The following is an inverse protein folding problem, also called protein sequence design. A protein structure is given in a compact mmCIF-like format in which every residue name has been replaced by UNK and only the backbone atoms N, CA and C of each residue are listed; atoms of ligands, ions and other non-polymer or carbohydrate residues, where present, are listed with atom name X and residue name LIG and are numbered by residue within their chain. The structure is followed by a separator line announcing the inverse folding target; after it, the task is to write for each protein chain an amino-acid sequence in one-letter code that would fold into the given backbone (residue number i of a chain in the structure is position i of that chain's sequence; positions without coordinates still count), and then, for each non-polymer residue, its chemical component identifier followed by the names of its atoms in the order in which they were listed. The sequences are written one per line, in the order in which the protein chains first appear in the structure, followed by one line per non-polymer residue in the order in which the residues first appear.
data_IF_671903128026
#
_entry.id   IF_671903128026
#
_cell.length_a   1.000
_cell.length_b   1.000
_cell.length_c   1.000
_cell.angle_alpha   90.00
_cell.angle_beta   90.00
_cell.angle_gamma   90.00
#
_symmetry.space_group_name_H-M   'P 1'
#
loop_
_entity.id
_entity.type
_entity.pdbx_description
1 polymer ?
#
# COMPACT_ATOMS: atom_id res chain seq x y z
N UNK A 1 -21.25 3.24 46.60
CA UNK A 1 -19.81 1.82 47.04
C UNK A 1 -20.27 0.76 46.67
N UNK A 2 -19.69 -0.54 46.15
CA UNK A 2 -19.84 -1.58 46.08
C UNK A 2 -20.12 -1.55 44.44
N UNK A 3 -18.84 -1.94 43.83
CA UNK A 3 -18.50 -2.38 42.12
C UNK A 3 -18.94 -4.40 42.36
N UNK A 4 -19.62 -4.48 41.22
CA UNK A 4 -20.11 -6.14 40.70
C UNK A 4 -18.94 -6.50 39.23
N UNK A 5 -18.08 -7.01 39.86
CA UNK A 5 -17.54 -7.81 38.92
C UNK A 5 -18.41 -8.52 38.47
N UNK A 6 -18.48 -8.72 36.84
CA UNK A 6 -18.96 -9.66 36.21
C UNK A 6 -17.44 -10.26 34.68
N UNK A 7 -16.81 -11.19 35.10
CA UNK A 7 -15.56 -11.68 34.46
C UNK A 7 -16.03 -12.24 33.22
N UNK A 8 -15.50 -11.70 31.93
CA UNK A 8 -15.87 -12.84 30.54
C UNK A 8 -14.74 -12.97 30.46
N UNK A 9 -14.64 -14.49 30.44
CA UNK A 9 -13.83 -15.22 29.55
C UNK A 9 -13.57 -15.39 27.96
N UNK A 10 -12.19 -15.25 27.47
CA UNK A 10 -12.56 -15.23 26.07
C UNK A 10 -11.66 -16.75 25.82
N UNK A 11 -12.61 -17.54 25.63
CA UNK A 11 -12.67 -18.42 24.79
C UNK A 11 -11.79 -18.51 23.37
N UNK A 12 -10.31 -19.20 23.16
CA UNK A 12 -9.19 -19.17 21.79
C UNK A 12 -10.67 -19.66 20.49
N UNK A 13 -10.22 -19.02 19.74
CA UNK A 13 -10.49 -19.25 18.03
C UNK A 13 -9.27 -18.60 17.37
N UNK A 14 -8.41 -19.72 17.13
CA UNK A 14 -7.64 -19.77 16.08
C UNK A 14 -7.05 -21.00 15.58
N UNK A 15 -7.86 -21.63 14.82
CA UNK A 15 -7.45 -22.80 14.40
C UNK A 15 -7.77 -22.63 12.46
N UNK A 16 -7.58 -21.25 11.95
CA UNK A 16 -7.62 -21.57 10.87
C UNK A 16 -6.73 -20.79 10.40
N UNK A 17 -5.58 -20.59 10.64
CA UNK A 17 -4.19 -19.75 9.43
C UNK A 17 -3.47 -20.78 9.54
N UNK A 18 -3.42 -21.85 10.31
CA UNK A 18 -2.35 -23.15 10.68
C UNK A 18 -2.12 -24.07 9.29
N UNK A 19 -3.53 -24.49 9.04
CA UNK A 19 -3.63 -25.22 8.73
C UNK A 19 -3.67 -25.65 6.85
N UNK A 20 -3.84 -24.34 6.46
CA UNK A 20 -3.51 -24.48 4.88
C UNK A 20 -2.40 -24.05 3.95
N UNK A 21 -1.03 -23.70 4.61
CA UNK A 21 0.06 -23.76 4.12
C UNK A 21 0.87 -25.33 4.28
N UNK A 22 0.44 -25.74 5.12
CA UNK A 22 1.09 -26.88 5.54
C UNK A 22 1.27 -28.60 4.65
N UNK A 23 -0.43 -28.34 3.78
CA UNK A 23 -0.51 -29.43 3.06
C UNK A 23 -0.22 -30.28 1.67
N UNK A 24 0.72 -29.01 0.90
CA UNK A 24 1.27 -29.33 -0.39
C UNK A 24 2.34 -29.66 -0.95
N UNK A 25 3.58 -29.73 0.31
CA UNK A 25 4.65 -30.07 0.33
C UNK A 25 5.03 -31.47 0.84
N UNK A 26 4.85 -32.73 0.29
CA UNK A 26 5.16 -33.95 0.85
C UNK A 26 5.38 -35.16 -0.51
N UNK A 27 6.32 -35.22 -1.34
CA UNK A 27 6.93 -36.44 -1.96
C UNK A 27 6.29 -36.87 -2.94
N UNK A 28 7.04 -36.49 -4.46
CA UNK A 28 7.76 -37.83 -5.31
C UNK A 28 8.78 -37.78 -4.98
N UNK A 29 9.52 -38.96 -4.36
CA UNK A 29 10.72 -39.18 -5.40
C UNK A 29 10.62 -39.68 -6.27
N UNK A 30 11.30 -39.59 -7.20
CA UNK A 30 11.27 -40.51 -8.43
C UNK A 30 12.55 -40.33 -8.93
N UNK A 31 13.80 -41.16 -8.74
CA UNK A 31 15.20 -41.23 -9.07
C UNK A 31 15.07 -40.91 -11.00
N UNK A 32 15.13 -39.73 -11.67
CA UNK A 32 15.65 -39.72 -12.68
C UNK A 32 17.28 -39.08 -12.94
N UNK A 33 18.34 -39.77 -14.15
CA UNK A 33 19.50 -39.48 -13.78
C UNK A 33 19.34 -38.15 -14.93
N UNK A 34 20.02 -36.89 -14.17
CA UNK A 34 19.85 -35.65 -14.86
C UNK A 34 21.43 -35.66 -15.39
N UNK A 35 21.30 -35.57 -16.59
CA UNK A 35 22.03 -34.92 -17.68
C UNK A 35 22.30 -33.52 -17.22
N UNK A 36 23.26 -32.68 -17.03
CA UNK A 36 23.65 -31.29 -16.56
C UNK A 36 23.15 -30.43 -17.67
N UNK A 37 22.21 -29.64 -17.19
CA UNK A 37 21.35 -28.62 -17.97
C UNK A 37 22.19 -27.32 -17.01
N UNK A 38 23.07 -26.69 -17.96
CA UNK A 38 23.87 -25.74 -16.73
C UNK A 38 22.45 -24.58 -16.03
N UNK A 39 22.47 -24.26 -15.07
CA UNK A 39 22.29 -23.77 -13.87
C UNK A 39 22.66 -22.34 -14.08
N UNK A 40 22.20 -21.57 -14.61
CA UNK A 40 23.10 -20.46 -14.71
C UNK A 40 22.88 -19.93 -13.27
N UNK A 41 23.95 -19.72 -12.50
CA UNK A 41 24.54 -19.51 -11.01
C UNK A 41 23.83 -17.34 -11.37
N UNK A 42 23.54 -16.90 -10.86
CA UNK A 42 23.58 -15.80 -11.46
C UNK A 42 24.02 -15.36 -9.74
N UNK A 43 25.56 -14.98 -10.15
CA UNK A 43 26.41 -14.31 -8.93
C UNK A 43 25.60 -13.56 -8.24
N UNK A 44 25.85 -13.28 -6.98
CA UNK A 44 25.67 -11.77 -5.89
C UNK A 44 25.78 -10.65 -6.79
N UNK A 45 24.58 -9.65 -6.98
CA UNK A 45 25.02 -8.26 -7.20
C UNK A 45 23.34 -7.67 -7.81
N UNK A 46 23.09 -6.56 -7.09
CA UNK A 46 22.02 -6.18 -7.10
C UNK A 46 21.44 -6.53 -8.70
N UNK A 47 20.02 -6.23 -8.70
CA UNK A 47 19.11 -5.86 -9.91
C UNK A 47 19.83 -4.41 -10.13
N UNK A 48 20.76 -3.94 -10.58
CA UNK A 48 21.41 -2.80 -11.13
C UNK A 48 20.46 -2.21 -11.22
N UNK A 49 19.15 -1.60 -10.38
CA UNK A 49 18.09 -0.41 -10.64
C UNK A 49 18.50 0.25 -11.29
N UNK A 50 18.23 0.47 -12.61
CA UNK A 50 18.90 0.95 -13.41
C UNK A 50 19.34 2.36 -13.52
N UNK A 51 20.83 2.53 -13.47
CA UNK A 51 21.01 4.10 -13.35
C UNK A 51 20.67 5.08 -14.02
N UNK A 52 19.60 4.29 -15.12
CA UNK A 52 19.17 5.30 -16.17
C UNK A 52 17.27 5.38 -15.13
N UNK A 53 17.49 5.34 -14.54
CA UNK A 53 15.70 5.30 -14.16
C UNK A 53 15.68 6.75 -13.26
N UNK A 54 14.16 7.54 -13.16
CA UNK A 54 14.55 8.47 -12.17
C UNK A 54 14.56 8.18 -10.66
N UNK A 55 15.48 7.15 -10.24
CA UNK A 55 16.05 6.71 -9.42
C UNK A 55 17.55 6.78 -8.88
N UNK A 56 17.42 8.06 -7.77
CA UNK A 56 19.15 8.85 -7.61
C UNK A 56 19.61 8.15 -6.43
N UNK A 57 18.84 7.66 -5.54
CA UNK A 57 19.77 6.60 -4.22
C UNK A 57 18.73 5.53 -4.00
N UNK A 58 19.64 4.54 -3.45
CA UNK A 58 18.65 2.96 -2.52
C UNK A 58 19.38 2.65 -1.55
N UNK A 59 18.89 2.15 -0.60
CA UNK A 59 19.19 1.17 0.29
C UNK A 59 18.39 0.59 0.82
N UNK A 60 19.56 -0.69 1.08
CA UNK A 60 18.23 -2.08 2.03
C UNK A 60 17.46 -1.60 2.79
N UNK A 61 16.57 -1.91 2.83
CA UNK A 61 15.50 -1.68 3.90
C UNK A 61 15.37 -2.96 5.51
N UNK A 62 16.39 -4.04 4.76
CA UNK A 62 17.06 -5.02 5.96
C UNK A 62 17.91 -4.51 6.62
N UNK A 63 18.66 -3.16 6.63
CA UNK A 63 19.71 -2.65 7.83
C UNK A 63 19.26 -1.53 8.63
N UNK A 64 20.48 -1.39 9.42
CA UNK A 64 20.28 -0.49 10.80
C UNK A 64 19.46 -1.48 11.78
N UNK A 65 18.32 -0.45 12.44
CA UNK A 65 17.88 -1.28 13.43
C UNK A 65 16.82 -2.98 12.76
N UNK A 66 16.87 -2.30 11.55
CA UNK A 66 16.09 -4.05 10.74
C UNK A 66 16.23 -4.76 10.14
N UNK A 67 17.84 -4.96 10.46
CA UNK A 67 19.15 -5.73 10.70
C UNK A 67 18.73 -7.07 10.84
N UNK A 68 18.28 -7.17 12.14
CA UNK A 68 17.42 -8.49 12.84
C UNK A 68 16.59 -8.28 13.26
N UNK A 69 15.76 -9.34 13.26
CA UNK A 69 14.21 -9.03 14.13
C UNK A 69 14.48 -8.58 15.77
N UNK A 70 15.42 -9.23 16.29
CA UNK A 70 15.90 -8.70 17.54
C UNK A 70 16.16 -7.31 17.60
N UNK A 71 16.89 -6.86 16.79
CA UNK A 71 17.76 -5.42 16.76
C UNK A 71 15.54 -4.57 16.52
N UNK A 72 15.17 -4.61 15.71
CA UNK A 72 13.92 -3.90 15.21
C UNK A 72 12.73 -4.10 16.46
N UNK A 73 12.78 -5.24 16.88
CA UNK A 73 11.69 -5.48 17.98
C UNK A 73 12.34 -4.67 19.47
N UNK A 74 13.25 -4.76 19.71
CA UNK A 74 14.30 -3.61 20.32
C UNK A 74 14.23 -1.98 21.02
N UNK A 75 14.58 -2.10 19.42
CA UNK A 75 13.81 -0.63 18.85
C UNK A 75 12.37 0.03 18.88
N UNK A 76 11.73 -0.97 18.14
CA UNK A 76 10.13 -0.75 18.74
C UNK A 76 9.92 -0.90 19.99
N UNK A 77 10.09 -1.52 20.77
CA UNK A 77 9.47 -2.11 22.57
C UNK A 77 10.34 -1.02 23.16
N UNK A 78 11.48 -0.29 23.30
CA UNK A 78 12.71 0.25 24.19
C UNK A 78 12.59 1.64 24.10
N UNK A 79 12.66 2.06 22.69
CA UNK A 79 12.26 3.22 21.63
C UNK A 79 10.93 4.38 21.68
N UNK A 80 9.80 3.35 20.86
CA UNK A 80 8.43 3.69 21.33
C UNK A 80 7.76 3.29 22.22
N UNK A 81 7.86 2.44 23.31
CA UNK A 81 7.27 1.83 24.61
C UNK A 81 6.06 0.96 24.19
N UNK A 82 6.06 0.53 23.20
CA UNK A 82 5.33 -0.46 22.86
C UNK A 82 5.13 -2.08 23.41
N UNK A 83 4.59 -2.09 24.06
CA UNK A 83 4.54 -3.58 25.23
C UNK A 83 5.15 -5.03 24.17
N UNK A 84 5.76 -5.61 24.47
CA UNK A 84 6.85 -6.53 23.71
C UNK A 84 5.42 -7.38 23.21
N UNK A 85 4.54 -7.90 23.97
CA UNK A 85 3.82 -9.07 23.54
C UNK A 85 2.52 -8.27 22.08
N UNK A 86 2.41 -7.10 21.93
CA UNK A 86 1.63 -6.31 20.68
C UNK A 86 2.97 -6.62 20.02
N UNK A 87 3.45 -6.40 20.09
CA UNK A 87 4.57 -6.42 18.78
C UNK A 87 4.93 -7.97 18.34
N UNK A 88 5.18 -9.04 19.07
CA UNK A 88 5.42 -10.45 18.77
C UNK A 88 3.83 -10.63 17.93
N UNK A 89 2.89 -10.57 18.59
CA UNK A 89 1.56 -10.68 17.85
C UNK A 89 1.08 -10.29 16.89
N UNK A 90 1.92 -9.07 16.41
CA UNK A 90 1.78 -8.24 15.00
C UNK A 90 2.74 -8.77 13.93
N UNK A 91 4.06 -8.89 14.29
CA UNK A 91 5.17 -9.07 13.57
C UNK A 91 5.87 -10.61 14.48
N UNK A 92 5.85 -11.54 13.50
CA UNK A 92 6.34 -12.57 14.18
C UNK A 92 7.71 -12.70 13.65
N UNK A 93 8.53 -13.49 14.21
CA UNK A 93 10.04 -14.18 13.93
C UNK A 93 10.15 -14.82 12.04
N UNK A 94 9.16 -15.88 12.51
CA UNK A 94 8.87 -16.46 11.32
C UNK A 94 9.09 -15.71 9.99
N UNK A 95 7.98 -14.72 9.75
CA UNK A 95 7.24 -14.14 8.81
C UNK A 95 8.63 -12.97 8.27
N UNK A 96 9.33 -12.34 9.44
CA UNK A 96 10.35 -11.43 9.36
C UNK A 96 11.70 -12.69 8.35
N UNK A 97 12.14 -13.68 8.83
CA UNK A 97 12.86 -14.46 8.68
C UNK A 97 12.85 -14.40 6.95
N UNK A 98 10.92 -15.19 6.73
CA UNK A 98 10.30 -15.34 5.75
C UNK A 98 10.59 -14.20 4.62
N UNK A 99 10.39 -12.84 4.80
CA UNK A 99 10.60 -11.69 4.05
C UNK A 99 11.30 -11.34 3.88
N UNK A 100 12.39 -11.29 4.80
CA UNK A 100 14.37 -11.02 4.55
C UNK A 100 14.95 -12.18 3.42
N UNK A 101 14.82 -13.12 3.94
CA UNK A 101 14.78 -14.41 2.78
C UNK A 101 14.67 -14.16 1.09
N UNK A 102 13.21 -14.28 0.88
CA UNK A 102 12.40 -14.32 0.18
C UNK A 102 12.11 -12.71 -0.71
N UNK A 103 12.75 -11.79 -0.98
CA UNK A 103 12.14 -10.76 -1.06
C UNK A 103 13.21 -9.72 -0.70
N UNK A 104 13.74 -8.72 -1.93
CA UNK A 104 14.31 -7.63 -2.08
C UNK A 104 13.33 -6.98 -1.76
N UNK A 105 13.89 -5.51 -0.81
CA UNK A 105 13.17 -4.28 -0.63
C UNK A 105 14.44 -3.70 0.07
N UNK A 106 13.85 -2.08 -1.49
CA UNK A 106 14.79 -0.99 -1.26
C UNK A 106 14.17 0.40 -0.77
N UNK A 107 14.68 1.23 0.47
CA UNK A 107 14.04 2.42 0.56
C UNK A 107 15.01 3.09 -0.73
N UNK A 108 13.89 3.61 -1.79
CA UNK A 108 14.76 4.55 -2.81
C UNK A 108 14.07 6.28 -2.38
N UNK A 109 15.21 6.66 -3.49
CA UNK A 109 15.12 8.38 -3.50
C UNK A 109 14.99 8.44 -5.09
N UNK A 110 13.76 9.40 -5.26
CA UNK A 110 13.82 9.02 -7.12
C UNK A 110 13.14 10.82 -7.19
N UNK A 111 13.70 11.44 -8.50
CA UNK A 111 13.24 12.92 -8.88
C UNK A 111 11.93 12.95 -9.56
N UNK A 112 11.13 13.53 -9.19
CA UNK A 112 10.05 14.21 -10.15
C UNK A 112 10.12 15.86 -10.20
N UNK A 113 10.44 16.12 -11.90
CA UNK A 113 10.64 17.31 -11.78
C UNK A 113 11.71 17.75 -10.98
N UNK A 114 11.90 18.55 -10.38
CA UNK A 114 12.88 19.90 -9.32
C UNK A 114 12.64 19.40 -7.88
N UNK A 115 11.84 17.75 -7.64
CA UNK A 115 12.12 17.49 -6.53
C UNK A 115 12.56 15.95 -6.42
N UNK A 116 12.81 15.78 -4.99
CA UNK A 116 13.22 14.43 -4.83
C UNK A 116 12.25 13.68 -3.76
N UNK A 117 11.38 12.60 -4.27
CA UNK A 117 10.63 11.67 -3.26
C UNK A 117 11.03 10.44 -2.88
N UNK A 118 10.97 10.21 -1.72
CA UNK A 118 11.59 8.99 -0.78
C UNK A 118 10.22 7.91 -1.37
N UNK A 119 10.83 6.44 -1.39
CA UNK A 119 9.24 5.61 -1.89
C UNK A 119 10.18 4.15 -1.57
N UNK A 120 9.20 2.96 -1.57
CA UNK A 120 9.89 1.86 -1.42
C UNK A 120 9.85 0.66 -2.29
N UNK A 121 10.35 0.06 -3.05
CA UNK A 121 10.58 -0.76 -3.96
C UNK A 121 10.61 -2.37 -3.33
N UNK A 122 9.84 -3.50 -3.67
CA UNK A 122 9.34 -4.58 -3.36
C UNK A 122 9.62 -5.38 -4.14
N UNK A 123 9.88 -6.83 -4.53
CA UNK A 123 9.89 -7.55 -5.10
C UNK A 123 10.59 -9.04 -4.72
N UNK A 124 10.30 -10.65 -5.28
CA UNK A 124 10.68 -11.58 -4.72
C UNK A 124 11.93 -11.79 -5.53
N UNK A 125 12.82 -12.20 -4.69
CA UNK A 125 13.65 -12.62 -5.13
C UNK A 125 14.59 -13.74 -5.77
N UNK A 126 13.68 -14.62 -5.36
CA UNK A 126 13.08 -16.13 -6.11
C UNK A 126 11.80 -15.56 -7.41
N UNK A 127 12.43 -15.57 -8.38
CA UNK A 127 11.34 -15.26 -9.89
C UNK A 127 12.15 -16.48 -11.33
N UNK A 128 11.14 -17.71 -10.62
CA UNK A 128 11.21 -18.73 -11.89
C UNK A 128 9.98 -18.18 -13.23
N UNK A 129 9.49 -16.94 -13.10
CA UNK A 129 8.61 -15.98 -14.43
C UNK A 129 9.60 -15.07 -15.31
N UNK A 130 8.49 -15.20 -16.29
CA UNK A 130 8.53 -14.17 -17.19
C UNK A 130 8.16 -13.20 -16.43
N UNK A 131 8.09 -11.53 -17.04
CA UNK A 131 7.92 -10.86 -16.92
C UNK A 131 6.79 -10.90 -15.95
N UNK A 132 6.39 -10.19 -14.22
CA UNK A 132 5.68 -10.13 -13.48
C UNK A 132 5.10 -8.57 -13.36
N UNK A 133 3.30 -9.33 -12.75
CA UNK A 133 2.82 -7.56 -12.47
C UNK A 133 3.21 -6.77 -11.23
N UNK A 134 3.08 -5.55 -11.54
CA UNK A 134 3.55 -4.33 -10.52
C UNK A 134 2.48 -3.84 -10.08
N UNK A 135 2.31 -3.55 -8.54
CA UNK A 135 1.42 -3.29 -8.13
C UNK A 135 2.09 -1.64 -7.30
N UNK A 136 1.60 -0.36 -7.88
CA UNK A 136 2.09 0.73 -7.46
C UNK A 136 0.87 0.77 -6.07
N UNK A 137 1.29 1.31 -4.32
CA UNK A 137 0.66 1.25 -3.66
C UNK A 137 1.00 2.93 -2.55
N UNK A 138 -0.51 2.81 -2.84
CA UNK A 138 -0.44 4.59 -2.66
C UNK A 138 -0.89 4.93 -0.92
N UNK A 139 0.04 5.10 -0.11
CA UNK A 139 -0.51 5.32 1.16
C UNK A 139 -1.96 6.75 1.40
N UNK A 140 -2.28 6.24 2.51
CA UNK A 140 -3.18 7.38 3.01
C UNK A 140 -2.54 8.68 3.90
N UNK A 141 -3.17 8.97 4.82
CA UNK A 141 -2.60 10.09 5.82
C UNK A 141 -2.04 11.14 5.07
N UNK A 142 -1.49 12.16 5.90
CA UNK A 142 -0.84 13.57 5.19
C UNK A 142 0.95 13.21 5.53
N UNK A 143 1.12 14.85 5.34
CA UNK A 143 2.37 15.24 5.44
C UNK A 143 3.48 14.94 6.54
N UNK A 144 2.36 14.88 7.85
CA UNK A 144 3.02 14.31 9.11
C UNK A 144 3.88 12.75 8.85
N UNK A 145 4.78 12.57 10.01
CA UNK A 145 5.69 11.57 10.55
C UNK A 145 4.72 10.11 10.52
N UNK A 146 4.05 10.82 11.16
CA UNK A 146 3.37 9.40 11.74
C UNK A 146 2.29 9.07 10.80
N UNK A 147 1.93 9.48 9.66
CA UNK A 147 1.03 8.87 8.67
C UNK A 147 2.08 8.62 7.23
N UNK A 148 3.29 8.55 7.17
CA UNK A 148 4.17 8.05 6.24
C UNK A 148 4.40 6.78 6.24
N UNK A 149 4.64 5.69 5.24
CA UNK A 149 5.20 4.27 5.12
C UNK A 149 6.48 4.52 6.06
N UNK A 150 6.20 3.35 6.77
CA UNK A 150 7.42 2.70 7.94
C UNK A 150 7.79 1.34 7.23
N UNK A 151 8.56 0.70 7.86
CA UNK A 151 9.11 -1.09 8.04
C UNK A 151 7.81 -1.90 8.32
N UNK A 152 6.97 -1.48 9.55
CA UNK A 152 6.01 -2.28 10.13
C UNK A 152 4.78 -1.78 8.94
N UNK A 153 4.63 -0.56 8.07
CA UNK A 153 3.54 -0.73 7.44
C UNK A 153 3.69 -1.63 6.36
N UNK A 154 5.14 -1.57 6.03
CA UNK A 154 5.35 -2.59 4.68
C UNK A 154 4.80 -4.07 4.89
N UNK A 155 6.19 -4.38 5.92
CA UNK A 155 5.39 -5.67 6.98
C UNK A 155 4.31 -6.20 6.73
N UNK A 156 3.58 -5.21 7.06
CA UNK A 156 1.78 -5.69 7.86
C UNK A 156 1.01 -5.93 6.44
N UNK A 157 1.55 -5.28 5.04
CA UNK A 157 0.62 -5.16 3.62
C UNK A 157 1.90 -4.85 2.34
N UNK A 158 2.88 -4.70 2.16
CA UNK A 158 3.57 -4.73 1.25
C UNK A 158 4.13 -6.11 0.86
N UNK A 159 4.88 -6.47 1.89
CA UNK A 159 6.05 -7.72 1.96
C UNK A 159 4.73 -9.17 1.09
N UNK A 160 3.48 -9.12 1.87
CA UNK A 160 2.98 -10.37 1.95
C UNK A 160 2.79 -10.18 0.01
N UNK A 161 2.54 -8.85 -1.05
CA UNK A 161 2.08 -9.12 -2.20
C UNK A 161 3.45 -9.26 -2.73
N UNK A 162 4.42 -8.86 -2.43
CA UNK A 162 5.63 -9.17 -2.82
C UNK A 162 6.05 -10.32 -2.86
N UNK A 163 5.76 -11.82 -1.94
CA UNK A 163 5.94 -12.88 -1.97
C UNK A 163 4.53 -13.63 -2.81
N UNK A 164 3.85 -12.94 -2.90
CA UNK A 164 2.78 -13.58 -3.53
C UNK A 164 2.87 -12.82 -5.45
N UNK A 165 4.25 -12.72 -5.67
CA UNK A 165 5.09 -12.72 -7.09
C UNK A 165 4.76 -11.33 -7.60
N UNK A 166 4.27 -10.10 -7.15
CA UNK A 166 4.36 -9.22 -7.71
C UNK A 166 5.41 -8.16 -7.26
N UNK A 167 5.63 -7.31 -8.32
CA UNK A 167 6.20 -5.88 -7.84
C UNK A 167 5.68 -4.75 -7.12
N UNK A 168 5.87 -4.39 -5.76
CA UNK A 168 5.40 -3.88 -5.34
C UNK A 168 6.01 -2.07 -4.79
N UNK A 169 6.03 -1.34 -5.71
CA UNK A 169 6.52 0.12 -5.43
C UNK A 169 5.52 1.26 -4.99
N UNK A 170 5.88 2.02 -4.19
CA UNK A 170 5.44 2.78 -3.19
C UNK A 170 6.28 4.45 -2.99
N UNK A 171 5.49 5.44 -2.81
CA UNK A 171 5.63 6.86 -2.89
C UNK A 171 5.45 7.53 -1.58
N UNK A 172 6.88 8.01 -0.77
CA UNK A 172 6.19 8.68 0.51
C UNK A 172 5.09 9.92 0.35
N UNK A 173 5.34 11.00 -1.30
CA UNK A 173 4.64 11.90 -1.53
C UNK A 173 5.63 12.70 -1.05
N UNK A 174 6.06 13.92 -2.00
CA UNK A 174 6.24 15.11 -1.61
C UNK A 174 5.66 15.84 -0.38
N UNK A 175 6.65 16.86 0.46
CA UNK A 175 6.36 16.89 1.26
C UNK A 175 6.22 16.19 2.96
N UNK A 176 6.42 14.67 2.45
CA UNK A 176 6.28 14.01 3.78
C UNK A 176 7.41 13.98 4.92
N UNK A 177 7.43 14.21 5.50
CA UNK A 177 8.52 14.48 7.02
C UNK A 177 8.98 13.42 7.01
N UNK A 178 9.58 13.19 6.21
CA UNK A 178 10.45 11.25 5.89
C UNK A 178 12.34 11.89 5.37
N UNK A 179 12.39 13.28 5.24
CA UNK A 179 13.75 13.71 5.33
C UNK A 179 14.42 13.76 6.64
N UNK A 180 15.63 13.19 6.88
CA UNK A 180 16.40 13.95 8.38
C UNK A 180 16.53 15.58 8.01
N UNK A 181 16.77 16.11 9.87
CA UNK A 181 16.94 17.53 9.57
C UNK A 181 18.16 18.12 8.75
N UNK A 182 19.34 17.07 8.34
CA UNK A 182 19.92 17.78 7.94
C UNK A 182 20.10 18.07 6.36
N UNK A 183 18.74 17.27 5.80
CA UNK A 183 18.74 17.09 3.97
C UNK A 183 18.41 19.06 4.04
N UNK A 184 19.28 19.11 2.92
CA UNK A 184 19.10 20.53 2.34
C UNK A 184 18.34 20.74 0.60
N UNK A 185 18.19 19.48 0.07
CA UNK A 185 17.65 19.04 -1.34
C UNK A 185 15.89 19.88 -0.74
N UNK A 186 15.28 19.78 -2.20
CA UNK A 186 13.72 20.12 -2.27
C UNK A 186 13.46 18.82 -2.29
N UNK A 187 12.26 18.84 -0.97
CA UNK A 187 11.62 17.46 -1.15
C UNK A 187 9.71 17.55 -0.85
N UNK A 188 9.82 18.20 -1.96
CA UNK A 188 8.29 18.36 -2.82
C UNK A 188 7.39 19.35 -1.45
N UNK A 189 6.32 19.32 -1.87
CA UNK A 189 5.10 19.82 -1.02
C UNK A 189 3.93 18.70 -1.42
N UNK A 190 3.31 18.87 -0.19
CA UNK A 190 1.70 17.84 0.16
C UNK A 190 1.21 18.93 -0.04
N UNK A 191 0.23 18.32 -1.24
CA UNK A 191 -0.95 19.03 -1.51
C UNK A 191 -2.30 19.12 -1.41
N UNK A 192 -2.72 17.32 -0.67
CA UNK A 192 -3.10 16.11 -0.06
C UNK A 192 -4.51 16.09 -2.05
N UNK A 193 -3.67 15.69 -2.70
CA UNK A 193 -4.43 15.50 -3.88
C UNK A 193 -3.85 16.64 -4.97
N UNK A 194 -2.90 16.87 -4.78
CA UNK A 194 -2.40 18.40 -5.58
C UNK A 194 -1.37 17.31 -6.67
N UNK A 195 -0.20 18.40 -6.91
CA UNK A 195 1.00 18.21 -7.45
C UNK A 195 1.69 16.83 -7.14
N UNK A 196 1.49 16.10 -6.22
CA UNK A 196 2.06 15.07 -5.30
C UNK A 196 1.43 13.56 -6.36
N UNK A 197 0.44 13.57 -7.04
CA UNK A 197 -0.15 12.79 -7.89
C UNK A 197 1.34 12.41 -8.84
N UNK A 198 1.89 13.55 -9.21
CA UNK A 198 2.91 13.42 -10.15
C UNK A 198 3.50 12.51 -9.60
N UNK A 199 3.89 12.53 -8.19
CA UNK A 199 4.76 11.22 -7.74
C UNK A 199 4.47 10.22 -8.04
N UNK A 200 3.38 9.71 -7.61
CA UNK A 200 2.12 8.57 -7.93
C UNK A 200 2.82 8.09 -9.59
N UNK A 201 2.58 9.05 -10.42
CA UNK A 201 2.68 8.56 -11.88
C UNK A 201 4.38 8.37 -12.29
N UNK A 202 4.73 9.25 -11.42
CA UNK A 202 6.59 8.89 -12.23
C UNK A 202 7.11 7.69 -11.33
N UNK A 203 5.97 6.47 -10.21
CA UNK A 203 6.63 5.38 -10.35
C UNK A 203 6.60 4.79 -11.58
N UNK A 204 5.71 4.68 -12.64
CA UNK A 204 5.53 4.54 -13.80
C UNK A 204 6.74 4.08 -14.65
N UNK A 205 7.82 4.92 -15.23
CA UNK A 205 8.96 4.60 -15.75
C UNK A 205 9.30 3.98 -14.76
N UNK A 206 10.01 4.14 -13.40
CA UNK A 206 10.30 3.28 -12.65
C UNK A 206 9.96 2.13 -12.77
N UNK A 207 9.19 1.21 -12.64
CA UNK A 207 8.77 -0.03 -13.04
C UNK A 207 9.06 -0.63 -14.75
N UNK A 208 8.90 0.71 -16.07
CA UNK A 208 9.13 -0.15 -16.54
C UNK A 208 10.54 -0.26 -17.36
N UNK A 209 11.67 0.61 -16.02
CA UNK A 209 13.27 0.14 -16.53
C UNK A 209 13.65 -1.23 -15.77
N UNK A 210 12.13 -1.86 -14.67
CA UNK A 210 12.85 -3.17 -13.91
C UNK A 210 12.83 -4.53 -15.47
N UNK A 211 13.97 -5.25 -15.70
CA UNK A 211 13.42 -5.74 -16.34
C UNK A 211 13.02 -6.80 -16.18
N UNK A 212 12.45 -7.40 -14.74
CA UNK A 212 11.70 -8.27 -14.29
C UNK A 212 10.19 -8.09 -14.62
N UNK A 213 9.65 -6.70 -14.47
CA UNK A 213 8.25 -6.12 -14.44
C UNK A 213 7.61 -6.06 -16.11
N UNK A 214 6.45 -6.57 -16.07
CA UNK A 214 5.67 -6.27 -17.42
C UNK A 214 5.18 -5.10 -17.18
N UNK A 215 4.77 -4.35 -17.96
CA UNK A 215 4.68 -3.32 -18.00
C UNK A 215 3.31 -2.97 -18.95
N UNK A 216 2.20 -3.96 -19.02
CA UNK A 216 1.13 -4.15 -19.58
C UNK A 216 0.44 -4.90 -18.19
N UNK A 217 0.57 -5.01 -17.00
CA UNK A 217 0.14 -5.77 -16.17
C UNK A 217 0.48 -4.82 -14.48
N UNK A 218 -0.49 -3.55 -14.41
CA UNK A 218 0.26 -2.33 -13.43
C UNK A 218 -1.27 -2.14 -12.40
N UNK A 219 -1.09 -2.74 -11.37
CA UNK A 219 -2.45 -2.22 -10.38
C UNK A 219 -2.49 -0.80 -9.37
N UNK A 220 -2.89 -0.29 -8.94
CA UNK A 220 -2.90 0.66 -8.20
C UNK A 220 -3.95 0.05 -6.59
N UNK A 221 -3.03 0.00 -5.45
CA UNK A 221 -3.57 -0.23 -4.25
C UNK A 221 -3.63 1.24 -3.07
N UNK A 222 -4.70 1.61 -3.28
CA UNK A 222 -4.93 2.66 -2.21
C UNK A 222 -5.14 2.51 -1.31
N UNK A 223 -5.27 2.87 -0.08
CA UNK A 223 -5.82 2.76 1.32
C UNK A 223 -6.27 4.30 1.77
N UNK A 224 -7.68 4.85 2.27
CA UNK A 224 -7.91 6.09 2.88
C UNK A 224 -7.54 7.40 1.17
N UNK A 225 -6.97 7.95 2.02
CA UNK A 225 -6.15 9.29 1.08
C UNK A 225 -5.32 8.46 -0.25
N UNK A 226 -5.13 7.62 0.18
CA UNK A 226 -4.26 7.16 -0.85
C UNK A 226 -5.38 6.30 -2.14
N UNK A 227 -6.67 5.71 -2.09
CA UNK A 227 -7.05 5.38 -2.77
C UNK A 227 -8.27 6.53 -3.71
N UNK A 228 -8.09 7.72 -2.70
CA UNK A 228 -8.13 9.02 -3.73
C UNK A 228 -7.27 9.65 -4.53
N UNK A 229 -5.91 9.72 -4.16
CA UNK A 229 -4.55 10.05 -5.24
C UNK A 229 -4.62 8.40 -6.37
N UNK A 230 -5.03 6.81 -5.90
CA UNK A 230 -5.38 6.10 -6.87
C UNK A 230 -6.52 6.72 -8.54
N UNK A 231 -7.29 7.04 -7.39
CA UNK A 231 -8.43 7.38 -8.48
C UNK A 231 -8.03 8.82 -9.18
N UNK A 232 -7.43 9.97 -8.60
CA UNK A 232 -6.85 11.31 -9.25
C UNK A 232 -6.02 10.78 -10.37
N UNK A 233 -5.13 9.70 -10.18
CA UNK A 233 -3.98 9.09 -10.81
C UNK A 233 -4.46 8.53 -12.38
N UNK A 234 -5.30 7.67 -12.01
CA UNK A 234 -6.23 6.92 -13.36
C UNK A 234 -6.85 7.35 -14.44
N UNK A 235 -6.89 9.12 -13.59
CA UNK A 235 -7.48 9.82 -14.85
C UNK A 235 -6.47 10.57 -15.59
N UNK A 236 -5.19 9.97 -15.48
CA UNK A 236 -3.80 10.56 -16.04
C UNK A 236 -3.47 9.97 -17.14
N UNK A 237 -3.79 8.26 -16.92
CA UNK A 237 -3.11 7.75 -17.20
C UNK A 237 -3.60 6.33 -17.90
N UNK A 238 -3.38 5.74 -19.29
CA UNK A 238 -4.39 4.14 -19.33
C UNK A 238 -3.11 3.17 -19.23
N UNK A 239 -2.25 3.41 -18.25
CA UNK A 239 -1.07 2.06 -17.98
C UNK A 239 -1.87 1.48 -17.02
N UNK A 240 -3.12 1.67 -16.50
CA UNK A 240 -3.19 0.75 -14.65
C UNK A 240 -4.40 -0.07 -15.01
N UNK A 241 -4.21 -1.23 -15.05
CA UNK A 241 -5.48 -2.23 -15.25
C UNK A 241 -6.41 -2.55 -14.16
N UNK A 242 -6.00 -2.43 -12.89
CA UNK A 242 -7.21 -2.25 -12.16
C UNK A 242 -6.72 -1.60 -10.63
N UNK A 243 -7.80 -1.05 -9.95
CA UNK A 243 -7.77 -0.62 -8.75
C UNK A 243 -8.16 -1.30 -7.28
N UNK A 244 -7.39 -1.52 -6.33
CA UNK A 244 -8.00 -1.47 -5.57
C UNK A 244 -7.64 -0.41 -4.03
N UNK A 245 -8.91 -0.38 -3.90
CA UNK A 245 -9.77 0.92 -2.68
C UNK A 245 -10.33 0.97 -1.66
N UNK A 246 -9.34 0.38 -0.68
CA UNK A 246 -9.52 0.35 0.92
C UNK A 246 -10.26 1.59 1.46
N UNK A 247 -11.29 2.22 2.38
CA UNK A 247 -11.38 3.01 3.24
C UNK A 247 -11.39 4.54 2.45
N UNK A 248 -11.92 4.29 0.98
CA UNK A 248 -10.90 5.31 0.24
C UNK A 248 -12.34 6.40 0.32
N UNK A 249 -12.01 7.61 0.61
CA UNK A 249 -13.35 8.87 0.56
C UNK A 249 -13.32 8.96 -1.43
N UNK A 250 -14.69 9.10 -1.31
CA UNK A 250 -15.10 9.16 -2.83
C UNK A 250 -15.58 11.26 -2.77
N UNK A 251 -16.16 11.25 -1.78
CA UNK A 251 -16.70 12.85 -1.77
C UNK A 251 -16.09 13.09 -0.29
N UNK A 252 -15.73 14.43 -0.65
CA UNK A 252 -15.31 15.07 0.45
C UNK A 252 -16.39 16.83 0.86
N UNK A 253 -16.66 16.51 0.10
CA UNK A 253 -17.85 18.51 -0.04
C UNK A 253 -18.64 17.56 1.11
N UNK A 254 -19.62 16.26 0.94
CA UNK A 254 -20.18 16.20 2.05
C UNK A 254 -19.99 15.01 3.14
N UNK A 255 -18.84 15.00 3.50
CA UNK A 255 -17.97 13.99 4.09
C UNK A 255 -17.95 14.95 5.59
N UNK A 256 -17.70 13.94 6.44
CA UNK A 256 -17.21 14.62 7.93
C UNK A 256 -16.32 14.67 8.47
N UNK A 257 -15.28 14.41 7.01
CA UNK A 257 -14.03 15.17 7.46
C UNK A 257 -14.32 16.50 7.05
N UNK A 258 -15.06 17.21 6.57
CA UNK A 258 -14.99 18.59 6.04
C UNK A 258 -16.19 19.28 7.14
N UNK A 259 -16.27 18.62 8.50
CA UNK A 259 -16.59 19.34 9.65
C UNK A 259 -16.25 18.84 10.65
N UNK A 260 -14.42 18.38 10.83
CA UNK A 260 -13.98 18.05 12.10
C UNK A 260 -12.73 19.12 11.87
N UNK A 261 -11.93 18.78 12.93
CA UNK A 261 -10.61 19.18 13.41
C UNK A 261 -9.93 18.62 12.12
N UNK A 262 -9.67 17.44 11.10
CA UNK A 262 -9.34 17.24 10.09
C UNK A 262 -9.45 18.57 9.32
N UNK A 263 -10.35 19.44 8.97
CA UNK A 263 -10.39 20.41 8.08
C UNK A 263 -9.48 21.05 8.08
N UNK A 264 -9.52 21.59 9.70
CA UNK A 264 -8.45 22.77 9.80
C UNK A 264 -6.70 22.25 9.68
N UNK A 265 -6.82 21.11 10.49
CA UNK A 265 -5.70 20.52 10.12
C UNK A 265 -4.89 20.03 9.33
N UNK A 266 -5.48 19.80 8.62
CA UNK A 266 -4.93 19.08 7.04
C UNK A 266 -5.96 19.52 5.66
N UNK A 267 -6.54 19.64 5.45
CA UNK A 267 -7.33 20.11 4.46
C UNK A 267 -7.11 21.90 4.19
N UNK A 268 -7.75 22.58 5.01
CA UNK A 268 -7.29 23.66 4.89
C UNK A 268 -5.49 24.45 4.99
N UNK A 269 -5.07 23.62 5.49
CA UNK A 269 -3.53 23.60 5.66
C UNK A 269 -2.58 23.78 3.94
N UNK A 270 -2.74 22.29 3.54
CA UNK A 270 -2.25 21.44 2.77
C UNK A 270 -2.80 21.82 1.77
N UNK A 271 -4.30 21.89 1.30
CA UNK A 271 -4.74 22.05 -0.27
C UNK A 271 -4.26 23.45 -0.51
N UNK A 272 -3.85 23.86 -1.17
CA UNK A 272 -3.49 25.21 -2.15
C UNK A 272 -4.85 26.34 -2.39
N UNK A 273 -5.15 27.81 -1.51
CA UNK A 273 -6.21 28.45 -1.87
C UNK A 273 -7.38 28.11 -1.27
N UNK A 274 -7.17 26.60 -0.05
CA UNK A 274 -8.47 26.28 0.00
C UNK A 274 -9.46 27.26 0.71
N UNK A 275 -9.49 27.92 1.61
CA UNK A 275 -9.99 29.34 2.31
C UNK A 275 -10.88 30.10 1.11
N UNK A 276 -10.25 30.34 -0.19
CA UNK A 276 -10.56 31.40 -1.26
C UNK A 276 -11.61 29.98 -1.96
N UNK A 277 -11.59 29.07 -2.09
CA UNK A 277 -11.95 28.53 -3.22
C UNK A 277 -12.37 26.76 -2.33
N UNK A 278 -12.88 26.54 -1.29
CA UNK A 278 -13.15 25.26 -0.88
C UNK A 278 -13.91 24.05 -1.74
N UNK A 279 -15.33 25.32 -2.13
CA UNK A 279 -16.12 23.87 -2.88
C UNK A 279 -15.26 23.70 -3.89
N UNK A 280 -14.44 24.30 -5.11
CA UNK A 280 -13.81 23.74 -6.37
C UNK A 280 -12.54 22.61 -5.38
N UNK A 281 -11.76 23.47 -4.99
CA UNK A 281 -10.91 22.54 -3.79
C UNK A 281 -11.19 20.91 -3.88
N UNK A 282 -12.64 20.86 -3.07
CA UNK A 282 -13.22 19.64 -2.42
C UNK A 282 -13.72 19.00 -3.46
N UNK A 283 -14.14 19.33 -4.78
CA UNK A 283 -14.70 18.82 -5.73
C UNK A 283 -13.65 18.30 -6.46
N UNK A 284 -12.34 18.37 -6.79
CA UNK A 284 -11.29 18.40 -6.94
C UNK A 284 -10.57 17.04 -6.86
N UNK A 285 -10.85 16.85 -5.10
CA UNK A 285 -10.62 15.57 -4.41
C UNK A 285 -11.57 14.31 -4.65
N UNK A 286 -12.53 14.86 -5.10
CA UNK A 286 -13.78 14.16 -4.74
C UNK A 286 -14.31 13.27 -6.24
N UNK A 287 -14.00 12.10 -6.71
CA UNK A 287 -14.30 11.42 -7.52
C UNK A 287 -15.45 11.58 -7.92
N UNK A 288 -16.81 11.24 -7.07
CA UNK A 288 -18.18 11.02 -7.25
C UNK A 288 -18.41 12.72 -8.68
N UNK A 289 -18.05 13.41 -8.43
CA UNK A 289 -17.78 14.60 -9.36
C UNK A 289 -17.25 14.59 -10.54
N UNK A 290 -16.65 13.64 -11.06
CA UNK A 290 -15.67 13.52 -12.07
C UNK A 290 -15.75 11.67 -12.39
N UNK A 291 -16.44 10.85 -11.87
CA UNK A 291 -16.56 9.51 -12.31
C UNK A 291 -16.53 9.09 -13.69
N UNK A 292 -16.93 9.86 -14.45
CA UNK A 292 -16.77 9.68 -15.85
C UNK A 292 -15.96 9.86 -16.58
N UNK A 293 -14.38 10.12 -15.95
CA UNK A 293 -13.25 10.65 -16.14
C UNK A 293 -12.68 9.34 -16.08
N UNK A 294 -12.92 8.58 -15.34
CA UNK A 294 -12.80 6.75 -14.75
C UNK A 294 -12.48 5.98 -16.09
N UNK A 295 -11.46 5.53 -16.54
CA UNK A 295 -11.22 4.49 -17.95
C UNK A 295 -12.08 3.70 -17.28
N UNK A 296 -12.82 3.42 -18.96
CA UNK A 296 -14.22 2.45 -18.72
C UNK A 296 -13.72 0.63 -18.60
N UNK A 297 -12.48 0.50 -19.00
CA UNK A 297 -12.07 -0.79 -19.30
C UNK A 297 -11.41 -1.47 -17.98
N UNK A 298 -11.19 -0.22 -16.56
CA UNK A 298 -10.51 -0.72 -15.71
C UNK A 298 -12.14 -1.52 -14.42
N UNK A 299 -11.30 -2.76 -13.65
CA UNK A 299 -11.78 -2.79 -12.90
C UNK A 299 -11.47 -2.19 -11.57
N UNK A 300 -12.32 -2.35 -10.77
CA UNK A 300 -12.17 -1.29 -9.54
C UNK A 300 -12.69 -2.43 -8.50
N UNK A 301 -11.67 -2.70 -6.86
CA UNK A 301 -12.11 -3.34 -6.09
C UNK A 301 -12.14 -2.29 -4.68
N UNK A 302 -13.71 -2.21 -4.01
CA UNK A 302 -13.50 -0.84 -3.58
C UNK A 302 -13.79 -2.26 -1.86
N UNK A 303 -12.92 -1.59 -0.67
CA UNK A 303 -13.18 -2.43 0.74
C UNK A 303 -13.35 -1.58 1.84
N UNK A 304 -14.63 -1.88 2.34
CA UNK A 304 -14.90 -0.84 3.64
C UNK A 304 -15.43 -1.31 4.32
N UNK A 305 -15.79 -0.62 5.69
CA UNK A 305 -16.24 -0.88 6.89
C UNK A 305 -17.38 -0.48 7.17
N UNK A 306 -18.44 -1.14 7.43
CA UNK A 306 -19.86 -0.77 7.91
C UNK A 306 -19.75 0.19 8.90
N UNK A 307 -18.68 0.08 10.02
CA UNK A 307 -18.71 1.39 11.31
C UNK A 307 -17.12 1.92 11.28
N UNK A 308 -17.32 2.51 10.02
CA UNK A 308 -16.04 3.33 9.56
C UNK A 308 -16.87 4.92 9.95
N UNK A 309 -15.89 5.44 10.88
CA UNK A 309 -16.26 6.64 11.66
C UNK A 309 -15.55 7.38 11.10
N UNK A 310 -14.50 7.79 9.82
CA UNK A 310 -14.15 8.69 9.05
C UNK A 310 -14.70 8.68 7.89
N UNK A 311 -15.05 7.66 7.21
CA UNK A 311 -15.58 7.69 5.51
C UNK A 311 -16.80 6.86 5.41
N UNK A 312 -18.02 7.60 5.57
CA UNK A 312 -19.32 6.69 5.64
C UNK A 312 -19.21 6.38 4.44
N UNK A 313 -19.75 4.31 4.56
CA UNK A 313 -19.71 4.20 3.79
C UNK A 313 -20.92 4.45 3.02
N UNK A 314 -22.03 4.76 2.92
CA UNK A 314 -22.71 5.32 1.91
C UNK A 314 -22.52 6.33 0.94
N UNK A 315 -21.31 7.01 1.68
CA UNK A 315 -20.55 7.92 0.33
C UNK A 315 -20.53 6.81 -0.77
N UNK A 316 -19.48 5.76 0.12
CA UNK A 316 -18.71 4.78 -1.09
C UNK A 316 -19.66 3.80 -1.91
N UNK A 317 -21.39 3.40 -1.35
CA UNK A 317 -22.27 2.53 -1.53
C UNK A 317 -22.80 4.02 -3.29
N UNK A 318 -23.02 5.24 -2.72
CA UNK A 318 -23.47 5.58 -4.22
C UNK A 318 -22.25 6.18 -5.38
N UNK A 319 -21.24 6.23 -5.14
CA UNK A 319 -20.10 6.12 -5.87
C UNK A 319 -20.11 4.66 -7.01
N UNK A 320 -20.19 3.64 -6.03
CA UNK A 320 -20.33 2.46 -6.64
C UNK A 320 -21.24 2.07 -7.88
N UNK A 321 -23.14 2.55 -7.33
CA UNK A 321 -23.70 2.75 -8.05
C UNK A 321 -23.75 3.32 -8.99
N UNK A 322 -22.90 4.79 -9.25
CA UNK A 322 -22.29 6.14 -10.19
C UNK A 322 -21.83 5.46 -11.24
N UNK A 323 -20.60 4.81 -10.64
CA UNK A 323 -19.44 3.90 -12.07
C UNK A 323 -20.36 2.78 -12.19
N UNK A 324 -21.33 2.08 -11.93
CA UNK A 324 -21.47 0.93 -12.31
C UNK A 324 -22.41 1.27 -13.72
N UNK A 325 -23.30 2.73 -13.28
CA UNK A 325 -24.00 3.17 -14.54
C UNK A 325 -23.61 3.68 -15.46
N UNK A 326 -22.24 4.10 -15.28
CA UNK A 326 -20.87 4.59 -16.29
C UNK A 326 -20.59 3.29 -17.08
N UNK A 327 -20.62 2.12 -16.70
CA UNK A 327 -20.39 1.05 -17.36
C UNK A 327 -18.87 0.25 -16.55
N UNK A 328 -18.49 0.80 -15.73
CA UNK A 328 -16.90 0.44 -14.83
C UNK A 328 -17.40 -0.72 -14.50
N UNK A 329 -16.51 -1.47 -14.52
CA UNK A 329 -16.16 -2.91 -13.47
C UNK A 329 -16.18 -2.55 -12.46
N UNK A 330 -17.00 -2.32 -11.01
CA UNK A 330 -16.81 -2.48 -9.82
C UNK A 330 -17.48 -3.38 -9.00
N UNK A 331 -16.73 -4.04 -7.61
CA UNK A 331 -17.16 -4.54 -6.78
C UNK A 331 -16.71 -3.91 -5.46
N UNK A 332 -17.57 -3.57 -4.65
CA UNK A 332 -17.85 -3.44 -2.85
C UNK A 332 -17.84 -4.64 -2.12
N UNK A 333 -16.73 -4.71 -1.44
CA UNK A 333 -17.46 -5.68 -0.40
C UNK A 333 -17.07 -5.27 0.99
N UNK A 334 -18.22 -4.65 1.28
CA UNK A 334 -18.59 -4.17 2.99
C UNK A 334 -18.14 -5.43 3.85
N UNK A 335 -17.24 -5.03 5.23
CA UNK A 335 -16.96 -5.77 6.06
C UNK A 335 -17.61 -5.33 7.49
N UNK A 336 -18.73 -6.08 7.68
CA UNK A 336 -20.00 -5.67 8.79
C UNK A 336 -18.89 -5.23 10.73
N UNK A 337 -19.49 -4.33 10.52
CA UNK A 337 -18.66 -3.49 11.65
C UNK A 337 -17.45 -3.35 11.98
N UNK A 338 -16.58 -3.48 10.45
CA UNK A 338 -15.18 -3.17 10.27
C UNK A 338 -15.29 -1.79 10.64
N UNK A 339 -13.94 -0.89 11.14
CA UNK A 339 -13.53 -0.04 11.26
C UNK A 339 -12.63 0.66 9.99
N UNK A 340 -12.28 1.71 10.33
CA UNK A 340 -11.56 2.47 8.75
C UNK A 340 -10.28 1.74 8.38
N UNK A 341 -9.54 0.86 9.13
CA UNK A 341 -8.94 0.29 9.21
C UNK A 341 -8.49 -1.19 8.84
N UNK A 342 -9.55 -1.66 8.92
CA UNK A 342 -10.41 -3.22 8.77
C UNK A 342 -9.16 -3.65 9.26
N UNK A 343 -8.69 -3.88 10.87
CA UNK A 343 -7.95 -4.46 11.39
C UNK A 343 -8.46 -6.20 11.95
N UNK A 344 -9.79 -6.20 11.98
CA UNK A 344 -10.45 -7.35 13.00
C UNK A 344 -10.63 -8.23 11.73
N UNK A 345 -10.59 -7.60 10.31
CA UNK A 345 -10.74 -8.77 9.25
C UNK A 345 -9.67 -8.26 8.30
N UNK A 346 -8.13 -8.51 8.86
CA UNK A 346 -6.99 -8.50 8.21
C UNK A 346 -7.22 -9.16 6.88
N UNK A 347 -7.12 -10.43 7.64
CA UNK A 347 -6.88 -11.97 6.48
C UNK A 347 -8.35 -11.40 5.73
N UNK A 348 -9.11 -11.43 5.82
CA UNK A 348 -10.09 -11.61 4.74
C UNK A 348 -10.12 -10.33 3.90
N UNK A 349 -9.55 -9.48 4.19
CA UNK A 349 -8.77 -7.83 3.59
C UNK A 349 -8.23 -8.56 2.36
N UNK A 350 -6.90 -8.87 3.03
CA UNK A 350 -5.91 -9.35 2.32
C UNK A 350 -6.36 -10.79 1.42
N UNK A 351 -7.06 -11.55 1.68
CA UNK A 351 -7.39 -12.74 0.55
C UNK A 351 -8.65 -12.35 -0.38
N UNK A 352 -8.98 -11.32 -0.35
CA UNK A 352 -9.82 -10.46 -0.94
C UNK A 352 -8.93 -9.66 -2.07
N UNK A 353 -8.00 -9.14 -1.69
CA UNK A 353 -6.76 -8.34 -2.49
C UNK A 353 -6.31 -9.17 -3.63
N UNK A 354 -5.95 -10.29 -2.90
CA UNK A 354 -5.32 -11.55 -3.85
C UNK A 354 -6.11 -12.04 -5.06
N UNK A 355 -6.97 -12.41 -4.61
CA UNK A 355 -8.22 -12.99 -5.22
C UNK A 355 -8.80 -12.41 -6.58
N UNK A 356 -8.61 -10.55 -6.15
CA UNK A 356 -8.98 -9.95 -6.87
C UNK A 356 -7.87 -9.42 -8.00
N UNK A 357 -6.24 -9.41 -7.91
CA UNK A 357 -5.48 -9.99 -8.07
C UNK A 357 -5.07 -10.32 -9.10
N UNK A 358 -5.21 -11.80 -8.99
CA UNK A 358 -5.24 -13.00 -9.72
C UNK A 358 -6.68 -13.14 -10.65
N UNK A 359 -7.34 -12.20 -10.87
CA UNK A 359 -8.53 -12.60 -11.91
C UNK A 359 -8.63 -11.16 -12.82
N UNK A 360 -7.75 -10.06 -12.10
CA UNK A 360 -8.13 -8.60 -12.86
C UNK A 360 -6.64 -8.12 -13.41
N UNK A 361 -5.36 -8.59 -12.72
CA UNK A 361 -4.18 -8.51 -13.21
C UNK A 361 -3.29 -9.46 -14.10
#
# INVERSE_FOLDING_TARGET
MVFHLSRITFNGQNLFYENKMRKTILLFITLFNITPHAFAIYSEGDINLPLQSSVVNYSDCFSGFYSSYESWKNSTVINSGVKEQYFIHRFSEDDYHLFKENTFCYSITYKVNKHLVKGFLLYPKENNYKKIPSIIYNRGGNDSKYHTLTFDNLFSYLFPLALEGHIVIASQYGGAKVWPKSFKGNGGVDEFGGAEVNDVLALIPIIDALPIADPNRIAMFGWSRGGMMSLIAVTKTDRIKTLILGASPVDYITSTLTSSPFENEVLSRLIPNYKANKAQALKQRSAIYWADKIPKDIAILMLHGTNDKRVDVNSVINFVDLIKRLGINVKLKKYENGSHSLIESRGNVYNSILDWLKNNL
#
